data_IF_723241704155
#
_entry.id   IF_723241704155
#
_cell.length_a   1.000
_cell.length_b   1.000
_cell.length_c   1.000
_cell.angle_alpha   90.00
_cell.angle_beta   90.00
_cell.angle_gamma   90.00
#
_symmetry.space_group_name_H-M   'P 1'
#
loop_
_entity.id
_entity.type
_entity.pdbx_description
1 polymer ?
#
# COMPACT_ATOMS: atom_id res chain seq x y z
N UNK A 1 18.72 12.90 2.90
CA UNK A 1 18.62 11.53 2.45
C UNK A 1 17.15 10.92 2.49
N UNK A 2 17.02 10.12 1.53
CA UNK A 2 15.08 9.59 1.40
C UNK A 2 15.51 8.03 2.00
N UNK A 3 14.32 8.27 2.79
CA UNK A 3 13.86 6.60 2.98
C UNK A 3 13.32 5.82 2.03
N UNK A 4 14.06 4.80 2.13
CA UNK A 4 13.16 4.33 1.07
C UNK A 4 12.18 3.00 1.82
N UNK A 5 10.74 2.76 1.53
CA UNK A 5 10.07 1.94 2.18
C UNK A 5 9.21 0.92 0.77
N UNK A 6 9.08 -0.46 1.21
CA UNK A 6 8.43 -1.46 -0.01
C UNK A 6 7.29 -1.23 1.02
N UNK A 7 6.14 -1.79 0.67
CA UNK A 7 4.68 -1.69 0.85
C UNK A 7 4.39 -3.03 0.31
N UNK A 8 3.91 -4.24 1.04
CA UNK A 8 3.59 -5.25 0.45
C UNK A 8 1.89 -5.54 1.14
N UNK A 9 0.85 -5.56 0.05
CA UNK A 9 -0.57 -6.10 0.14
C UNK A 9 -0.71 -7.47 -0.43
N UNK A 10 -1.64 -8.05 0.67
CA UNK A 10 -2.11 -9.24 0.27
C UNK A 10 -3.12 -9.70 0.38
N UNK A 11 -4.04 -10.59 0.31
CA UNK A 11 -5.20 -10.96 0.30
C UNK A 11 -5.65 -11.07 1.28
N UNK A 12 -5.98 -10.19 2.56
CA UNK A 12 -6.13 -9.68 3.73
C UNK A 12 -7.32 -9.00 3.83
N UNK A 13 -8.32 -9.13 4.64
CA UNK A 13 -9.67 -8.16 5.08
C UNK A 13 -8.71 -6.97 5.48
N UNK A 14 -9.12 -5.48 4.92
CA UNK A 14 -8.86 -4.49 5.19
C UNK A 14 -7.60 -3.43 4.60
N UNK A 15 -7.78 -4.18 3.38
CA UNK A 15 -6.92 -3.56 2.21
C UNK A 15 -6.70 -2.35 2.13
N UNK A 16 -8.17 -1.57 2.52
CA UNK A 16 -8.20 -0.09 2.48
C UNK A 16 -6.74 0.56 3.35
N UNK A 17 -6.29 -0.40 4.40
CA UNK A 17 -5.29 0.27 5.29
C UNK A 17 -4.25 0.52 4.85
N UNK A 18 -3.76 -0.49 3.79
CA UNK A 18 -2.51 -0.72 2.98
C UNK A 18 -2.88 0.99 1.83
N UNK A 19 -4.15 1.14 1.40
CA UNK A 19 -4.15 2.23 0.57
C UNK A 19 -3.54 3.74 1.31
N UNK A 20 -4.63 3.29 2.40
CA UNK A 20 -4.13 4.97 3.30
C UNK A 20 -3.08 4.87 3.68
N UNK A 21 -2.15 4.06 4.45
CA UNK A 21 -0.55 4.10 4.42
C UNK A 21 -0.18 4.77 3.17
N UNK A 22 -0.50 4.37 1.67
CA UNK A 22 0.45 4.44 0.40
C UNK A 22 0.37 6.45 0.07
N UNK A 23 -0.97 6.84 0.74
CA UNK A 23 -1.25 7.89 0.75
C UNK A 23 -0.89 8.88 1.80
N UNK A 24 -0.69 7.96 3.13
CA UNK A 24 0.11 9.12 4.11
C UNK A 24 1.88 9.44 3.56
N UNK A 25 2.21 7.92 3.07
CA UNK A 25 3.16 8.01 2.84
C UNK A 25 3.69 9.06 2.07
N UNK A 26 2.76 9.51 0.66
CA UNK A 26 3.10 10.27 -0.55
C UNK A 26 3.19 11.66 -0.09
N UNK A 27 2.43 11.67 1.10
CA UNK A 27 2.45 13.40 2.09
C UNK A 27 4.28 13.56 2.14
N UNK A 28 4.93 12.57 2.67
CA UNK A 28 6.13 12.62 3.37
C UNK A 28 7.36 12.75 2.28
N UNK A 29 7.74 14.37 2.19
CA UNK A 29 8.42 14.80 1.27
C UNK A 29 9.83 13.87 1.30
N UNK A 30 10.30 13.36 2.01
CA UNK A 30 11.78 12.33 1.84
C UNK A 30 11.18 11.36 1.96
N UNK A 31 10.37 10.43 1.23
CA UNK A 31 10.07 8.80 1.52
C UNK A 31 9.29 8.53 0.15
N UNK A 32 10.37 7.26 -0.17
CA UNK A 32 9.99 6.82 -1.70
C UNK A 32 9.62 5.69 -1.27
N UNK A 33 8.82 5.00 -2.41
CA UNK A 33 7.80 4.40 -1.95
C UNK A 33 7.85 2.91 -3.34
N UNK A 34 7.66 1.54 -2.90
CA UNK A 34 7.69 1.03 -3.76
C UNK A 34 6.39 -0.06 -3.54
N UNK A 35 5.70 -0.42 -4.31
CA UNK A 35 3.95 -0.89 -3.81
C UNK A 35 4.29 -2.27 -4.35
N UNK A 36 4.17 -3.59 -3.98
CA UNK A 36 3.82 -5.01 -4.36
C UNK A 36 2.65 -5.38 -4.00
N UNK A 37 1.65 -6.32 -5.36
CA UNK A 37 0.01 -6.40 -4.65
C UNK A 37 0.09 -7.67 -5.51
N UNK A 38 -0.40 -8.62 -4.61
CA UNK A 38 -1.06 -9.71 -4.66
C UNK A 38 -1.94 -10.23 -5.88
N UNK A 39 -2.04 -11.17 -6.26
CA UNK A 39 -3.15 -11.24 -7.58
C UNK A 39 -4.64 -11.32 -5.97
N UNK A 40 -4.46 -11.92 -4.97
CA UNK A 40 -5.55 -12.03 -3.93
C UNK A 40 -5.67 -10.67 -3.39
N UNK A 41 -5.06 -9.54 -2.94
CA UNK A 41 -4.91 -8.40 -2.92
C UNK A 41 -6.00 -7.55 -3.81
N UNK A 42 -5.18 -7.86 -5.00
CA UNK A 42 -5.87 -7.29 -6.18
C UNK A 42 -7.50 -7.27 -6.14
N UNK A 43 -7.71 -9.09 -5.92
CA UNK A 43 -9.01 -9.12 -5.91
C UNK A 43 -9.90 -8.92 -4.65
N UNK A 44 -9.72 -8.55 -3.12
CA UNK A 44 -9.61 -8.23 -2.10
C UNK A 44 -10.03 -6.86 -1.80
N UNK A 45 -8.90 -5.46 -2.76
CA UNK A 45 -9.20 -4.01 -2.68
C UNK A 45 -10.73 -3.94 -3.83
N UNK A 46 -10.29 -5.03 -4.90
CA UNK A 46 -11.40 -4.62 -5.51
C UNK A 46 -13.11 -4.92 -5.22
N UNK A 47 -12.96 -5.32 -3.98
CA UNK A 47 -14.30 -6.18 -3.59
C UNK A 47 -14.32 -4.96 -2.17
N UNK A 48 -13.47 -4.32 -1.35
CA UNK A 48 -13.64 -4.09 -0.12
C UNK A 48 -13.58 -2.49 -0.17
N UNK A 49 -12.97 -1.82 -1.52
CA UNK A 49 -12.92 -0.55 -1.48
C UNK A 49 -13.15 0.18 -2.63
#
# INVERSE_FOLDING_TARGET
>A
MTRRIVVGISGASGAIYGIRMLEALQKAKDVETHLIVSSGAKATIAYET
#
